data_IF_304496212624
#
_entry.id   IF_304496212624
#
_cell.length_a   1.000
_cell.length_b   1.000
_cell.length_c   1.000
_cell.angle_alpha   90.00
_cell.angle_beta   90.00
_cell.angle_gamma   90.00
#
_symmetry.space_group_name_H-M   'P 1'
#
loop_
_entity.id
_entity.type
_entity.pdbx_description
1 polymer ?
#
# COMPACT_ATOMS: atom_id res chain seq x y z
N UNK A 1 -7.21 -25.12 -27.15
CA UNK A 1 -6.92 -24.14 -26.13
C UNK A 1 -6.58 -24.75 -24.75
N UNK A 2 -7.47 -25.33 -24.25
CA UNK A 2 -6.67 -26.01 -22.98
C UNK A 2 -5.54 -26.21 -23.30
N UNK A 3 -4.74 -26.90 -23.93
CA UNK A 3 -3.43 -27.72 -23.97
C UNK A 3 -2.81 -26.59 -24.10
N UNK A 4 -3.10 -25.71 -25.36
CA UNK A 4 -2.12 -24.52 -25.33
C UNK A 4 -1.80 -23.32 -24.21
N UNK A 5 -3.00 -22.78 -23.57
CA UNK A 5 -2.82 -22.57 -22.13
C UNK A 5 -1.63 -23.24 -21.30
N UNK A 6 -2.00 -24.58 -20.70
CA UNK A 6 -1.07 -25.35 -20.53
C UNK A 6 0.43 -25.87 -20.69
N UNK A 7 0.73 -25.29 -22.15
CA UNK A 7 2.06 -25.20 -22.59
C UNK A 7 2.58 -24.32 -22.50
N UNK A 8 1.87 -23.10 -22.16
CA UNK A 8 1.91 -21.76 -21.92
C UNK A 8 2.62 -21.55 -20.66
N UNK A 9 1.67 -22.02 -19.69
CA UNK A 9 2.18 -21.55 -18.11
C UNK A 9 3.41 -23.00 -17.40
N UNK A 10 3.02 -24.10 -18.09
CA UNK A 10 4.25 -25.04 -17.50
C UNK A 10 5.73 -24.71 -17.44
N UNK A 11 6.21 -24.08 -18.50
CA UNK A 11 7.19 -22.98 -17.78
C UNK A 11 7.79 -22.49 -16.73
N UNK A 12 6.70 -21.72 -16.19
CA UNK A 12 6.57 -20.74 -15.06
C UNK A 12 6.11 -21.92 -13.64
N UNK A 13 5.29 -22.93 -13.66
CA UNK A 13 4.91 -23.18 -12.52
C UNK A 13 6.27 -23.47 -11.61
N UNK A 14 7.32 -23.66 -11.99
CA UNK A 14 8.37 -24.47 -11.12
C UNK A 14 9.11 -23.28 -10.74
N UNK A 15 8.98 -22.38 -11.09
CA UNK A 15 9.66 -20.68 -10.38
C UNK A 15 8.92 -20.05 -9.78
N UNK A 16 10.14 -19.81 -8.78
CA UNK A 16 9.54 -19.44 -7.35
C UNK A 16 8.59 -18.21 -6.73
N UNK A 17 9.01 -17.48 -7.96
CA UNK A 17 7.34 -16.13 -7.90
C UNK A 17 6.08 -16.78 -8.40
N UNK A 18 5.93 -18.07 -9.17
CA UNK A 18 4.82 -18.12 -9.53
C UNK A 18 3.45 -18.13 -8.32
N UNK A 19 4.13 -18.87 -7.29
CA UNK A 19 3.41 -19.22 -5.74
C UNK A 19 2.65 -17.81 -5.32
N UNK A 20 3.89 -16.79 -5.71
CA UNK A 20 3.75 -15.43 -4.88
C UNK A 20 2.65 -14.36 -5.72
N UNK A 21 2.57 -14.77 -6.70
CA UNK A 21 1.60 -13.98 -7.92
C UNK A 21 0.47 -14.89 -8.21
N UNK A 22 0.07 -16.30 -7.86
CA UNK A 22 -1.15 -16.86 -7.92
C UNK A 22 -1.62 -16.89 -6.81
N UNK A 23 -0.78 -16.39 -5.20
CA UNK A 23 -1.47 -16.80 -3.79
C UNK A 23 -1.97 -14.73 -3.83
N UNK A 24 -1.32 -13.81 -4.50
CA UNK A 24 -1.47 -12.62 -4.77
C UNK A 24 -2.77 -12.41 -5.38
N UNK A 25 -3.23 -13.42 -6.79
CA UNK A 25 -4.14 -13.29 -6.91
C UNK A 25 -5.72 -13.67 -6.50
N UNK A 26 -5.47 -14.73 -5.61
CA UNK A 26 -6.47 -15.12 -4.53
C UNK A 26 -6.46 -13.94 -3.71
N UNK A 27 -5.64 -13.45 -3.23
CA UNK A 27 -5.64 -12.41 -2.33
C UNK A 27 -6.56 -11.11 -2.67
N UNK A 28 -6.12 -10.98 -4.13
CA UNK A 28 -7.00 -9.33 -4.57
C UNK A 28 -8.35 -9.97 -5.08
N UNK A 29 -9.00 -11.17 -4.79
CA UNK A 29 -10.47 -11.52 -4.64
C UNK A 29 -11.03 -11.09 -3.75
N UNK A 30 -10.23 -11.35 -2.35
CA UNK A 30 -10.81 -10.98 -1.39
C UNK A 30 -10.70 -9.48 -1.34
N UNK A 31 -9.36 -8.66 -1.40
CA UNK A 31 -9.31 -6.96 -1.52
C UNK A 31 -10.19 -6.19 -2.46
N UNK A 32 -11.35 -7.23 -3.48
CA UNK A 32 -12.31 -6.90 -4.38
C UNK A 32 -13.57 -6.59 -3.28
N UNK A 33 -13.27 -8.16 -2.99
CA UNK A 33 -14.88 -8.16 -2.11
C UNK A 33 -15.10 -6.93 -1.09
N UNK A 34 -13.53 -7.16 -0.24
CA UNK A 34 -13.88 -5.99 0.87
C UNK A 34 -14.14 -4.46 0.45
N UNK A 35 -13.42 -4.03 -0.60
CA UNK A 35 -13.54 -3.14 -1.70
C UNK A 35 -15.45 -2.45 -1.69
N UNK A 36 -15.95 -3.17 -2.22
CA UNK A 36 -17.31 -3.63 -2.42
C UNK A 36 -18.06 -3.44 -1.10
N UNK A 37 -17.65 -4.05 -0.23
CA UNK A 37 -18.48 -4.27 1.30
C UNK A 37 -18.23 -2.50 1.94
N UNK A 38 -16.94 -1.63 1.45
CA UNK A 38 -16.79 -0.85 2.03
C UNK A 38 -17.23 0.63 1.23
N UNK A 39 -17.86 0.55 -0.41
CA UNK A 39 -18.84 1.36 -0.82
C UNK A 39 -20.03 1.16 -0.61
N UNK A 40 -20.40 -0.20 -0.13
CA UNK A 40 -21.88 -0.32 0.37
C UNK A 40 -22.44 0.67 2.20
N UNK A 41 -21.07 0.44 2.84
CA UNK A 41 -21.08 1.34 4.10
C UNK A 41 -20.95 2.88 3.85
N UNK A 42 -20.76 3.52 2.64
CA UNK A 42 -21.11 4.61 2.55
C UNK A 42 -21.90 5.34 2.96
N UNK A 43 -21.84 6.39 3.75
CA UNK A 43 -23.16 7.20 4.77
C UNK A 43 -22.70 8.74 4.27
N UNK A 44 -24.33 9.22 3.79
CA UNK A 44 -23.99 10.59 2.85
C UNK A 44 -22.84 11.30 1.97
N UNK A 45 -22.49 10.04 1.35
CA UNK A 45 -21.39 10.43 0.58
C UNK A 45 -19.96 10.39 1.12
N UNK A 46 -20.14 9.93 2.56
CA UNK A 46 -18.27 9.82 3.07
C UNK A 46 -18.36 8.15 3.14
N UNK A 47 -16.92 8.11 2.74
CA UNK A 47 -16.25 6.46 2.84
C UNK A 47 -15.95 6.19 4.19
N UNK A 48 -15.83 5.01 4.61
CA UNK A 48 -15.58 4.30 5.97
C UNK A 48 -14.38 4.83 6.24
N UNK A 49 -13.70 4.48 5.73
CA UNK A 49 -12.20 5.01 5.93
C UNK A 49 -11.55 6.17 5.30
N UNK A 50 -11.19 7.36 6.26
CA UNK A 50 -10.86 8.92 6.22
C UNK A 50 -9.48 8.67 6.39
N UNK A 51 -8.63 8.75 5.75
CA UNK A 51 -7.29 8.78 6.18
C UNK A 51 -7.11 10.47 6.64
N UNK A 52 -6.36 10.80 7.28
CA UNK A 52 -5.84 11.98 7.22
C UNK A 52 -4.44 12.53 6.29
N UNK A 53 -3.78 13.68 5.56
CA UNK A 53 -3.06 14.05 5.37
C UNK A 53 -1.49 13.78 6.18
N UNK A 54 -0.41 12.94 6.21
CA UNK A 54 0.45 12.85 7.32
C UNK A 54 0.37 11.34 8.04
N UNK A 55 -1.01 10.76 8.12
CA UNK A 55 -1.34 9.77 8.84
C UNK A 55 -0.59 8.54 8.01
N UNK A 56 -0.05 7.66 8.86
CA UNK A 56 0.70 6.19 8.11
C UNK A 56 -0.29 5.41 8.84
N UNK A 57 0.10 4.21 7.81
CA UNK A 57 -0.80 2.99 7.77
C UNK A 57 -0.06 2.07 7.40
N UNK A 58 0.01 0.73 7.89
CA UNK A 58 -0.02 -0.48 7.57
C UNK A 58 -0.45 -0.79 5.79
N UNK A 59 -0.22 -1.28 5.10
CA UNK A 59 -0.90 -1.03 3.49
C UNK A 59 -0.37 -2.72 3.16
N UNK A 60 -1.48 -3.56 2.03
CA UNK A 60 -0.98 -4.29 1.29
C UNK A 60 -0.73 -3.59 -0.22
N UNK A 61 0.34 -3.78 -0.45
CA UNK A 61 0.78 -3.20 -1.71
C UNK A 61 0.56 -4.64 -2.99
N UNK A 62 1.18 -5.64 -2.26
CA UNK A 62 0.62 -7.13 -3.46
C UNK A 62 1.84 -7.58 -3.70
N UNK A 63 1.88 -8.25 -4.79
CA UNK A 63 3.27 -8.43 -5.92
C UNK A 63 2.96 -7.75 -7.32
N UNK A 64 3.87 -7.02 -7.37
CA UNK A 64 4.13 -6.29 -8.65
C UNK A 64 5.76 -6.93 -9.23
N UNK A 65 5.95 -6.08 -10.42
CA UNK A 65 7.31 -6.63 -11.14
C UNK A 65 8.32 -5.87 -10.98
N UNK A 66 9.20 -6.52 -11.02
CA UNK A 66 11.04 -6.92 -10.98
C UNK A 66 11.20 -5.74 -9.63
N UNK A 67 11.43 -4.45 -9.34
CA UNK A 67 11.81 -3.58 -8.28
C UNK A 67 10.81 -2.60 -8.10
N UNK A 68 9.25 -2.33 -8.42
CA UNK A 68 7.95 -2.27 -7.95
C UNK A 68 7.68 -2.46 -6.54
N UNK A 69 7.83 -1.76 -5.68
CA UNK A 69 7.29 -2.03 -4.61
C UNK A 69 6.06 -3.40 -4.42
N UNK A 70 6.50 -4.00 -3.48
CA UNK A 70 5.45 -4.96 -3.21
C UNK A 70 5.45 -5.87 -2.28
N UNK A 71 4.77 -6.33 -1.32
CA UNK A 71 4.50 -7.18 -0.20
C UNK A 71 3.65 -6.11 0.22
N UNK A 72 3.70 -5.99 1.71
CA UNK A 72 3.20 -5.22 2.93
C UNK A 72 4.04 -4.46 3.27
N UNK A 73 3.62 -3.15 3.52
CA UNK A 73 4.64 -1.81 3.54
C UNK A 73 3.54 -0.80 4.36
N UNK A 74 4.60 -0.34 5.76
CA UNK A 74 3.86 1.33 5.98
C UNK A 74 3.89 2.43 4.64
N UNK A 75 3.06 2.81 4.66
CA UNK A 75 2.76 4.44 3.62
C UNK A 75 2.53 5.50 4.43
N UNK A 76 2.48 6.50 3.90
CA UNK A 76 2.52 7.82 4.44
C UNK A 76 1.28 8.37 3.32
N UNK A 77 0.51 9.09 4.00
CA UNK A 77 -0.98 9.43 2.91
C UNK A 77 -0.61 10.58 3.09
N UNK A 78 -0.44 10.93 1.63
CA UNK A 78 0.17 12.65 0.97
C UNK A 78 -1.05 13.50 0.34
N UNK A 79 -2.38 12.40 0.11
CA UNK A 79 -3.40 13.47 0.00
C UNK A 79 -4.18 14.32 0.89
N UNK A 80 -4.68 15.79 0.46
CA UNK A 80 -5.42 15.84 1.19
C UNK A 80 -6.77 15.59 1.87
N UNK A 81 -6.55 15.52 3.38
CA UNK A 81 -8.12 14.86 3.87
C UNK A 81 -9.21 15.10 3.68
N UNK A 82 -9.40 16.70 2.80
CA UNK A 82 -10.29 16.40 2.25
C UNK A 82 -11.35 15.87 1.45
N UNK A 83 -10.20 15.92 0.24
CA UNK A 83 -10.59 14.80 -0.46
C UNK A 83 -10.67 12.52 -0.08
N UNK A 84 -10.01 13.00 0.57
CA UNK A 84 -9.72 11.66 1.67
C UNK A 84 -11.24 11.03 2.01
N UNK A 85 -12.29 12.28 2.16
CA UNK A 85 -13.82 12.01 3.10
C UNK A 85 -14.23 10.84 1.91
N UNK A 86 -14.68 11.35 0.94
CA UNK A 86 -15.47 10.50 0.16
C UNK A 86 -14.92 9.71 -0.98
N UNK A 87 -13.82 9.94 -1.37
CA UNK A 87 -12.72 9.28 -2.44
C UNK A 87 -12.46 7.70 -1.85
N UNK A 88 -12.93 6.60 -2.78
CA UNK A 88 -12.44 5.48 -2.51
C UNK A 88 -10.84 5.13 -2.56
N UNK A 89 -9.76 5.94 -3.15
CA UNK A 89 -8.86 5.87 -3.18
C UNK A 89 -7.95 6.58 -2.59
N UNK A 90 -6.70 6.75 -2.52
CA UNK A 90 -5.58 7.52 -1.50
C UNK A 90 -4.57 7.26 -2.19
N UNK A 91 -3.32 8.99 -2.38
CA UNK A 91 -2.38 8.74 -2.46
C UNK A 91 -1.61 8.62 -1.45
N UNK A 92 -0.12 7.38 -1.62
CA UNK A 92 0.81 7.38 -0.63
C UNK A 92 1.97 7.18 -0.86
N UNK A 93 3.17 7.29 -0.23
CA UNK A 93 4.88 7.00 -0.08
C UNK A 93 4.79 6.47 0.58
N UNK A 94 5.06 4.90 0.22
CA UNK A 94 5.66 3.99 1.25
C UNK A 94 6.81 4.25 2.22
N UNK A 95 7.23 3.74 3.00
CA UNK A 95 8.02 3.17 4.11
C UNK A 95 8.71 2.57 4.07
N UNK A 96 10.48 3.10 4.03
CA UNK A 96 11.20 1.70 3.85
C UNK A 96 12.43 1.73 4.65
N UNK A 97 13.08 0.60 5.62
CA UNK A 97 13.70 0.96 6.81
C UNK A 97 15.20 0.69 5.96
N UNK A 98 14.87 0.02 4.52
CA UNK A 98 16.62 -0.02 3.99
C UNK A 98 17.68 1.31 3.81
N UNK A 99 18.66 0.70 4.24
CA UNK A 99 19.97 1.89 4.65
C UNK A 99 19.92 3.21 3.50
N UNK A 100 19.81 2.36 2.09
CA UNK A 100 20.41 2.57 0.94
C UNK A 100 19.53 4.17 1.06
N UNK A 101 19.91 5.86 0.65
CA UNK A 101 19.11 6.42 0.69
C UNK A 101 19.44 7.44 -1.11
N UNK A 102 18.34 7.95 -2.07
CA UNK A 102 18.47 8.14 -3.10
C UNK A 102 17.91 9.67 -2.98
N UNK A 103 18.45 10.28 -3.97
CA UNK A 103 17.93 11.67 -4.18
C UNK A 103 15.94 11.76 -3.93
N UNK A 104 15.36 11.06 -4.41
CA UNK A 104 13.63 11.28 -3.92
C UNK A 104 13.36 10.27 -3.13
N UNK A 105 14.10 10.33 -1.73
CA UNK A 105 14.19 9.48 -0.86
C UNK A 105 14.11 10.68 0.37
N UNK A 106 12.93 11.04 1.78
CA UNK A 106 13.19 11.40 2.59
C UNK A 106 13.46 11.02 3.51
N UNK A 107 14.13 11.17 4.38
CA UNK A 107 14.97 10.20 5.65
C UNK A 107 13.60 10.39 6.87
N UNK A 108 13.31 9.59 7.32
CA UNK A 108 12.37 9.71 8.98
C UNK A 108 12.48 9.56 10.05
N UNK A 109 13.10 10.12 10.77
CA UNK A 109 13.84 10.55 12.29
C UNK A 109 12.40 10.60 13.13
N UNK A 110 13.25 9.87 14.17
CA UNK A 110 11.51 10.30 15.43
C UNK A 110 10.90 11.21 15.90
N UNK A 111 12.05 12.74 15.31
CA UNK A 111 11.14 13.65 16.17
C UNK A 111 10.13 14.07 14.44
N UNK A 112 10.45 13.30 13.21
CA UNK A 112 9.36 13.12 12.74
C UNK A 112 8.25 12.77 12.66
N UNK A 113 7.90 11.80 13.89
CA UNK A 113 6.25 11.15 14.10
C UNK A 113 5.72 11.71 15.82
N UNK A 114 4.84 12.63 14.65
CA UNK A 114 3.54 13.18 15.80
C UNK A 114 3.23 12.15 17.00
N UNK A 115 2.65 11.07 16.12
CA UNK A 115 1.70 10.11 16.83
C UNK A 115 1.96 8.25 16.56
N UNK A 116 1.75 7.37 17.40
CA UNK A 116 2.57 6.11 17.51
C UNK A 116 3.68 5.81 17.31
N UNK A 117 4.42 4.61 16.83
CA UNK A 117 6.34 4.33 16.81
C UNK A 117 6.07 3.49 15.31
N UNK A 118 7.26 4.04 14.60
CA UNK A 118 7.47 3.09 13.60
C UNK A 118 8.60 2.04 14.71
N UNK A 119 8.67 1.05 13.90
CA UNK A 119 9.56 -0.02 14.80
C UNK A 119 11.12 -0.21 14.27
N UNK A 120 11.27 0.91 13.30
CA UNK A 120 12.99 0.74 12.97
C UNK A 120 12.60 2.03 12.32
N UNK A 121 13.94 2.85 12.95
CA UNK A 121 14.18 4.48 12.56
C UNK A 121 15.83 4.54 12.94
N UNK A 122 16.36 5.05 11.87
CA UNK A 122 15.87 5.86 11.04
C UNK A 122 15.25 5.16 9.79
N UNK A 123 14.46 5.03 9.27
CA UNK A 123 13.51 4.88 8.07
C UNK A 123 13.32 6.06 6.51
N UNK A 124 12.77 6.09 6.01
CA UNK A 124 13.03 6.77 4.82
C UNK A 124 11.57 6.64 3.61
N UNK A 125 10.74 7.78 3.24
CA UNK A 125 9.57 8.08 2.39
C UNK A 125 10.18 7.83 0.99
N UNK A 126 9.81 7.26 0.49
CA UNK A 126 9.75 6.80 -1.08
C UNK A 126 9.35 7.45 -2.07
N UNK A 127 9.95 8.57 -2.15
CA UNK A 127 9.10 9.67 -2.99
C UNK A 127 8.52 8.84 -4.84
N UNK A 128 10.08 7.94 -4.74
CA UNK A 128 10.10 7.12 -6.77
C UNK A 128 8.89 6.33 -6.58
N UNK A 129 8.43 6.01 -5.39
CA UNK A 129 7.17 5.07 -5.20
C UNK A 129 5.74 5.53 -4.70
N UNK A 130 5.52 7.06 -5.26
CA UNK A 130 4.73 7.59 -4.97
C UNK A 130 3.49 6.81 -5.95
N UNK A 131 1.96 6.36 -5.12
CA UNK A 131 1.27 5.36 -5.69
C UNK A 131 -0.53 5.90 -5.29
N UNK A 132 -1.39 5.91 -6.40
CA UNK A 132 -2.34 5.72 -5.45
C UNK A 132 -3.20 4.30 -5.53
N UNK A 133 -3.60 3.76 -3.76
CA UNK A 133 -4.15 2.61 -3.81
C UNK A 133 -5.54 2.66 -3.42
N UNK A 134 -6.23 1.88 -3.64
CA UNK A 134 -7.69 1.79 -3.04
C UNK A 134 -7.84 1.29 -1.77
N UNK A 135 -8.77 1.80 -0.64
CA UNK A 135 -8.83 2.25 0.85
C UNK A 135 -8.78 0.66 1.16
N UNK A 136 -9.35 -0.52 0.32
CA UNK A 136 -9.21 -1.47 0.92
C UNK A 136 -7.86 -1.85 0.81
N UNK A 137 -6.81 -2.07 0.40
CA UNK A 137 -5.83 -2.24 0.70
C UNK A 137 -4.97 -1.91 2.64
N UNK A 138 -5.82 -0.58 2.98
CA UNK A 138 -5.79 -0.42 4.36
C UNK A 138 -5.32 -1.07 5.16
N UNK A 139 -4.62 -1.35 5.97
CA UNK A 139 -5.06 -2.60 7.45
C UNK A 139 -5.26 -1.80 8.48
N UNK A 140 -4.61 -0.87 8.90
CA UNK A 140 -4.88 -0.30 10.30
C UNK A 140 -3.72 0.88 10.49
N UNK A 141 -4.13 1.92 10.70
CA UNK A 141 -3.53 2.82 11.50
C UNK A 141 -2.06 2.57 12.19
N UNK A 142 -0.89 3.35 11.88
CA UNK A 142 0.11 3.01 12.69
C UNK A 142 0.66 4.40 13.62
N UNK A 143 0.13 5.39 13.22
CA UNK A 143 0.84 6.71 13.78
C UNK A 143 0.34 7.75 13.19
N UNK A 144 0.90 8.61 12.89
CA UNK A 144 0.70 9.87 12.08
C UNK A 144 2.63 10.59 11.61
N UNK A 145 2.94 11.63 11.25
CA UNK A 145 3.97 12.43 10.96
C UNK A 145 3.48 13.69 11.36
N UNK A 146 4.93 14.50 11.69
CA UNK A 146 4.41 16.34 11.75
C UNK A 146 4.36 16.72 10.81
N UNK A 147 3.07 18.02 11.15
CA UNK A 147 2.90 18.72 10.05
C UNK A 147 4.29 19.53 9.23
N UNK A 148 5.68 19.81 9.57
CA UNK A 148 6.68 20.48 9.03
C UNK A 148 6.73 19.77 7.81
#
# INVERSE_FOLDING_TARGET
MIDEIINKITPYIERLYFNRFFNWFIRKLDLQDKAEKLDKKKNKGKHPIQPRKGDIYLIEFGQNIGKELSNTHMGIIVQASSNNVASHTVLVVPISSSPKLYPTHERIQKEDIKTGKLDKLPSKAKGDQLTCIDKARMLYKIGSVTDD
#
